data_IF_288935370572
#
_entry.id   IF_288935370572
#
_cell.length_a   1.000
_cell.length_b   1.000
_cell.length_c   1.000
_cell.angle_alpha   90.00
_cell.angle_beta   90.00
_cell.angle_gamma   90.00
#
_symmetry.space_group_name_H-M   'P 1'
#
loop_
_entity.id
_entity.type
_entity.pdbx_description
1 polymer ?
#
# COMPACT_ATOMS: atom_id res chain seq x y z
N UNK A 1 13.21 37.14 -27.21
CA UNK A 1 11.83 35.92 -27.48
C UNK A 1 12.14 34.42 -27.15
N UNK A 2 11.68 34.72 -25.67
CA UNK A 2 11.84 33.17 -24.50
C UNK A 2 10.51 32.09 -25.25
N UNK A 3 11.35 30.85 -25.80
CA UNK A 3 10.04 29.89 -26.05
C UNK A 3 10.34 29.24 -24.67
N UNK A 4 9.32 29.86 -24.32
CA UNK A 4 8.88 28.17 -23.09
C UNK A 4 8.50 26.78 -23.75
N UNK A 5 9.66 25.88 -23.77
CA UNK A 5 9.37 24.25 -24.46
C UNK A 5 8.24 24.22 -23.20
N UNK A 6 7.01 23.45 -24.17
CA UNK A 6 6.25 23.17 -23.18
C UNK A 6 6.46 21.34 -23.13
N UNK A 7 7.16 21.04 -21.84
CA UNK A 7 7.97 19.81 -21.28
C UNK A 7 6.44 19.00 -21.69
N UNK A 8 6.87 17.54 -22.18
CA UNK A 8 5.93 16.40 -21.76
C UNK A 8 5.82 16.12 -20.57
N UNK A 9 4.92 15.26 -20.27
CA UNK A 9 4.92 14.43 -19.05
C UNK A 9 6.09 13.73 -19.28
N UNK A 10 6.07 12.72 -20.25
CA UNK A 10 7.25 12.11 -20.64
C UNK A 10 8.39 12.36 -20.26
N UNK A 11 8.91 13.90 -20.69
CA UNK A 11 9.97 14.30 -20.57
C UNK A 11 10.24 15.15 -19.20
N UNK A 12 9.07 14.88 -18.58
CA UNK A 12 8.99 15.47 -16.62
C UNK A 12 9.55 14.26 -15.91
N UNK A 13 9.16 12.78 -16.79
CA UNK A 13 9.35 11.66 -15.94
C UNK A 13 10.74 11.21 -16.28
N UNK A 14 11.62 11.13 -17.16
CA UNK A 14 12.49 10.57 -18.20
C UNK A 14 13.43 11.71 -17.25
N UNK A 15 13.01 13.16 -16.73
CA UNK A 15 13.90 14.07 -15.83
C UNK A 15 13.90 13.71 -14.63
N UNK A 16 12.83 13.33 -13.96
CA UNK A 16 12.69 12.88 -12.35
C UNK A 16 13.60 11.59 -12.08
N UNK A 17 13.67 10.21 -13.38
CA UNK A 17 13.99 9.38 -13.36
C UNK A 17 15.62 9.51 -13.42
N UNK A 18 16.09 10.61 -14.53
CA UNK A 18 17.81 10.67 -14.16
C UNK A 18 17.85 10.94 -13.29
N UNK A 19 17.34 12.30 -12.27
CA UNK A 19 17.97 12.76 -11.33
C UNK A 19 17.92 11.80 -10.14
N UNK A 20 16.92 10.85 -10.06
CA UNK A 20 17.11 10.03 -9.37
C UNK A 20 18.14 9.34 -9.14
N UNK A 21 18.33 8.81 -10.33
CA UNK A 21 19.40 8.18 -10.43
C UNK A 21 20.94 8.68 -10.22
N UNK A 22 21.19 9.88 -10.73
CA UNK A 22 22.36 10.08 -11.16
C UNK A 22 22.49 11.37 -9.62
N UNK A 23 21.57 12.29 -9.29
CA UNK A 23 21.95 13.20 -8.54
C UNK A 23 20.58 13.22 -7.33
N UNK A 24 20.42 12.73 -5.83
CA UNK A 24 19.83 12.18 -5.55
C UNK A 24 19.31 13.39 -4.65
N UNK A 25 20.09 14.33 -4.34
CA UNK A 25 20.08 16.34 -3.91
C UNK A 25 18.96 16.60 -4.43
N UNK A 26 19.34 16.68 -5.38
CA UNK A 26 18.75 17.26 -6.75
C UNK A 26 16.79 16.75 -6.93
N UNK A 27 17.13 15.42 -6.91
CA UNK A 27 15.93 14.69 -6.78
C UNK A 27 15.04 15.18 -5.49
N UNK A 28 15.64 15.12 -3.85
CA UNK A 28 14.86 15.66 -3.29
C UNK A 28 14.44 17.09 -3.01
N UNK A 29 15.10 17.86 -3.79
CA UNK A 29 14.64 19.04 -4.14
C UNK A 29 13.55 19.19 -5.13
N UNK A 30 13.57 18.63 -6.11
CA UNK A 30 12.71 18.83 -7.18
C UNK A 30 11.11 18.19 -6.32
N UNK A 31 11.32 17.24 -5.69
CA UNK A 31 10.69 16.36 -5.91
C UNK A 31 9.58 17.48 -4.27
N UNK A 32 10.32 18.02 -3.18
CA UNK A 32 10.16 19.38 -2.57
C UNK A 32 9.37 20.62 -3.16
N UNK A 33 9.73 20.64 -4.36
CA UNK A 33 9.12 22.02 -5.00
C UNK A 33 8.18 21.58 -5.79
N UNK A 34 8.07 20.74 -6.28
CA UNK A 34 6.91 19.88 -7.12
C UNK A 34 5.64 19.44 -6.45
N UNK A 35 5.73 18.90 -5.20
CA UNK A 35 4.95 18.45 -3.95
C UNK A 35 4.42 19.69 -3.18
N UNK A 36 3.48 20.26 -4.00
CA UNK A 36 2.66 21.47 -2.57
C UNK A 36 2.02 20.72 -1.74
N UNK A 37 2.24 20.11 -0.56
CA UNK A 37 0.95 19.50 0.79
C UNK A 37 0.33 20.33 0.99
N UNK A 38 0.30 21.88 0.79
CA UNK A 38 -0.30 22.98 1.77
C UNK A 38 -1.80 23.26 0.40
N UNK A 39 -1.62 22.62 -0.59
CA UNK A 39 -2.66 22.46 -1.55
C UNK A 39 -3.83 21.00 -1.26
N UNK A 40 -2.66 19.76 -0.94
CA UNK A 40 -3.50 18.52 -1.35
C UNK A 40 -3.84 18.42 0.57
N UNK A 41 -3.20 18.72 1.05
CA UNK A 41 -3.43 18.53 2.79
C UNK A 41 -5.21 18.97 2.87
N UNK A 42 -6.13 18.83 3.06
CA UNK A 42 -7.50 19.55 3.58
C UNK A 42 -7.20 20.02 4.70
N UNK A 43 -7.82 21.35 5.15
CA UNK A 43 -7.95 22.40 6.10
C UNK A 43 -8.38 21.67 7.33
N UNK A 44 -9.59 20.36 6.78
CA UNK A 44 -10.27 19.93 8.53
C UNK A 44 -9.22 18.64 8.82
N UNK A 45 -8.24 18.46 7.95
CA UNK A 45 -7.11 17.45 8.17
C UNK A 45 -6.56 18.48 9.29
N UNK A 46 -5.93 19.29 8.76
CA UNK A 46 -4.90 20.26 9.57
C UNK A 46 -5.90 20.55 11.26
N UNK A 47 -7.01 20.99 11.27
CA UNK A 47 -7.81 21.46 12.35
C UNK A 47 -7.69 20.18 12.67
N UNK A 48 -7.89 19.27 12.29
CA UNK A 48 -8.03 17.82 13.24
C UNK A 48 -6.82 17.45 14.05
N UNK A 49 -5.55 17.17 13.47
CA UNK A 49 -4.23 16.65 13.50
C UNK A 49 -3.91 18.21 14.74
N UNK A 50 -4.36 19.37 15.01
CA UNK A 50 -3.84 20.71 15.92
C UNK A 50 -4.77 20.87 16.97
N UNK A 51 -5.23 19.62 17.28
CA UNK A 51 -6.65 19.63 18.28
C UNK A 51 -6.26 20.70 19.22
N UNK A 52 -7.69 21.39 19.93
CA UNK A 52 -6.99 22.49 20.44
C UNK A 52 -6.83 21.81 22.06
N UNK A 53 -7.31 20.74 22.07
CA UNK A 53 -7.47 19.99 23.49
C UNK A 53 -6.30 18.61 23.94
N UNK A 54 -5.22 18.79 24.73
CA UNK A 54 -4.54 17.70 24.87
C UNK A 54 -3.02 18.19 24.77
N UNK A 55 -2.01 17.20 25.09
CA UNK A 55 -0.70 17.72 24.48
C UNK A 55 -0.54 17.91 23.50
N UNK A 56 0.36 19.23 23.49
CA UNK A 56 0.82 19.39 21.95
C UNK A 56 1.32 17.99 21.16
N UNK A 57 1.21 17.57 19.92
CA UNK A 57 1.97 16.69 19.40
C UNK A 57 3.68 17.00 19.42
N UNK A 58 4.27 16.12 19.50
CA UNK A 58 5.82 16.41 19.30
C UNK A 58 6.46 16.38 17.48
N UNK A 59 5.52 15.59 16.60
CA UNK A 59 5.46 15.64 16.03
C UNK A 59 4.85 15.77 15.16
N UNK A 60 5.25 17.10 13.61
CA UNK A 60 4.08 17.79 12.74
C UNK A 60 3.52 16.85 12.01
N UNK A 61 1.98 17.28 11.31
CA UNK A 61 1.45 16.66 10.20
C UNK A 61 2.52 16.31 8.88
N UNK A 62 3.09 18.00 8.43
CA UNK A 62 3.41 17.59 7.03
C UNK A 62 4.86 16.62 7.15
N UNK A 63 5.84 16.59 8.27
CA UNK A 63 6.89 16.46 8.61
C UNK A 63 6.47 14.16 8.24
N UNK A 64 5.69 13.89 8.82
CA UNK A 64 4.99 12.45 9.03
C UNK A 64 4.54 12.29 7.35
N UNK A 65 3.59 12.86 6.65
CA UNK A 65 3.38 12.63 5.68
C UNK A 65 4.43 12.49 4.40
N UNK A 66 5.25 13.57 4.57
CA UNK A 66 6.71 13.60 3.64
C UNK A 66 7.45 11.97 4.05
N UNK A 67 7.14 11.68 5.21
CA UNK A 67 7.91 10.36 5.72
C UNK A 67 7.75 8.98 5.14
N UNK A 68 5.87 9.15 4.90
CA UNK A 68 5.24 8.36 4.28
C UNK A 68 5.67 8.42 2.92
N UNK A 69 5.40 9.53 2.19
CA UNK A 69 5.17 9.35 0.70
C UNK A 69 7.18 9.03 0.30
N UNK A 70 8.19 9.19 0.87
CA UNK A 70 9.14 8.59 0.87
C UNK A 70 9.33 7.29 1.32
N UNK A 71 8.42 6.50 1.79
CA UNK A 71 8.31 5.53 1.85
C UNK A 71 8.14 4.53 0.84
N UNK A 72 6.77 5.44 0.04
CA UNK A 72 6.10 5.36 -0.98
C UNK A 72 6.99 5.19 -2.36
N UNK A 73 7.72 6.55 -2.29
CA UNK A 73 8.33 6.63 -3.20
C UNK A 73 9.76 5.77 -3.74
N UNK A 74 10.57 5.60 -2.78
CA UNK A 74 11.32 4.24 -2.64
C UNK A 74 11.41 2.94 -2.25
N UNK A 75 9.66 2.71 -2.52
CA UNK A 75 9.33 1.21 -2.42
C UNK A 75 9.93 0.52 -0.82
N UNK A 76 9.55 1.60 -0.16
CA UNK A 76 10.40 0.80 1.29
C UNK A 76 9.07 0.33 2.34
N UNK A 77 9.66 -1.13 2.45
CA UNK A 77 8.50 -2.42 2.44
C UNK A 77 7.85 -1.74 4.37
N UNK A 78 8.75 -1.49 4.95
CA UNK A 78 8.53 -1.55 6.23
C UNK A 78 8.87 -0.14 7.25
N UNK A 79 7.58 0.51 8.03
CA UNK A 79 8.55 1.27 8.79
C UNK A 79 9.44 1.15 9.66
N UNK A 80 9.90 0.10 9.93
CA UNK A 80 11.08 0.25 11.11
C UNK A 80 12.09 -0.05 9.90
N UNK A 81 12.32 0.04 8.62
CA UNK A 81 12.64 0.34 7.82
C UNK A 81 13.35 2.14 7.58
N UNK A 82 12.30 2.81 7.21
CA UNK A 82 12.27 3.94 6.54
C UNK A 82 12.77 4.71 7.93
N UNK A 83 12.88 4.51 9.42
CA UNK A 83 13.18 4.79 10.57
C UNK A 83 14.67 4.60 10.14
N UNK A 84 15.07 3.15 9.94
CA UNK A 84 16.78 3.37 9.60
C UNK A 84 17.13 4.47 9.15
N UNK A 85 16.48 4.59 7.68
CA UNK A 85 16.49 5.37 6.48
C UNK A 85 17.13 6.63 7.15
N UNK A 86 15.64 7.48 7.95
CA UNK A 86 15.29 8.43 8.53
C UNK A 86 16.61 8.79 9.59
N UNK A 87 17.30 7.84 10.00
CA UNK A 87 17.78 8.04 10.98
C UNK A 87 19.39 8.52 10.86
N UNK A 88 19.93 7.60 9.94
CA UNK A 88 21.22 6.96 8.89
C UNK A 88 21.14 8.33 7.87
N UNK A 89 20.33 8.81 7.20
CA UNK A 89 20.33 10.23 6.28
C UNK A 89 19.77 10.96 6.79
N UNK A 90 20.89 12.31 7.01
CA UNK A 90 20.68 13.68 7.27
C UNK A 90 20.16 14.12 5.90
N UNK A 91 19.72 14.08 4.40
CA UNK A 91 19.29 14.86 3.70
C UNK A 91 17.54 13.99 3.53
N UNK A 92 17.73 12.63 3.68
CA UNK A 92 16.04 12.78 3.81
C UNK A 92 15.52 12.92 5.42
N UNK A 93 15.98 13.33 6.38
CA UNK A 93 15.56 13.85 7.74
C UNK A 93 14.99 15.46 7.45
N UNK A 94 16.26 15.87 7.04
CA UNK A 94 16.05 17.47 6.22
C UNK A 94 14.68 17.29 5.45
N UNK A 95 15.32 16.50 4.32
CA UNK A 95 13.68 16.51 3.47
C UNK A 95 12.47 16.39 4.00
N UNK A 96 11.82 15.70 4.94
CA UNK A 96 11.11 15.55 6.16
C UNK A 96 10.60 16.81 6.76
N UNK A 97 11.60 17.37 6.99
CA UNK A 97 11.33 18.54 7.82
C UNK A 97 11.47 17.82 9.82
N UNK A 98 12.27 16.79 10.24
CA UNK A 98 12.38 16.19 11.72
C UNK A 98 13.41 16.65 11.96
N UNK A 99 13.55 17.28 13.39
CA UNK A 99 14.37 17.57 14.36
C UNK A 99 14.72 15.95 14.94
N UNK A 100 13.50 15.29 15.50
CA UNK A 100 13.86 13.92 15.82
C UNK A 100 13.19 13.09 15.05
N UNK A 101 13.68 12.00 14.72
CA UNK A 101 12.53 10.46 14.05
C UNK A 101 11.89 10.00 14.94
N UNK A 102 11.02 9.88 14.73
CA UNK A 102 10.08 9.27 15.26
C UNK A 102 10.23 7.77 15.40
N UNK A 103 9.64 7.29 16.78
CA UNK A 103 9.60 5.29 16.00
C UNK A 103 8.52 5.11 15.45
N UNK A 104 8.64 3.65 15.39
CA UNK A 104 7.21 2.82 14.40
C UNK A 104 6.14 3.01 15.33
N UNK A 105 5.84 3.27 16.61
CA UNK A 105 4.38 2.83 16.85
C UNK A 105 3.72 4.62 16.75
N UNK A 106 4.43 5.32 16.74
CA UNK A 106 3.92 7.22 16.71
C UNK A 106 3.82 6.77 14.94
N UNK A 107 3.98 5.94 13.70
CA UNK A 107 3.73 6.44 12.45
C UNK A 107 2.28 5.16 12.38
N UNK A 108 2.36 4.00 13.19
CA UNK A 108 1.57 3.04 13.07
C UNK A 108 0.04 4.04 14.13
N UNK A 109 0.15 4.62 15.28
CA UNK A 109 -0.74 5.57 15.32
C UNK A 109 -0.96 6.42 14.46
N UNK A 110 -0.18 7.07 14.26
CA UNK A 110 -0.62 8.41 12.77
C UNK A 110 -1.56 7.69 11.90
N UNK A 111 -1.11 6.70 11.37
CA UNK A 111 -1.54 5.87 10.33
C UNK A 111 -3.52 5.43 10.91
N UNK A 112 -4.04 4.82 12.74
CA UNK A 112 -4.26 4.48 13.13
C UNK A 112 -5.62 5.60 13.51
N UNK A 113 -5.39 6.62 13.93
CA UNK A 113 -6.18 8.17 14.33
C UNK A 113 -6.37 8.95 13.37
N UNK A 114 -5.79 8.72 12.35
CA UNK A 114 -6.06 10.09 11.09
C UNK A 114 -6.45 9.09 9.52
N UNK A 115 -6.71 8.16 10.00
CA UNK A 115 -7.18 7.27 8.76
C UNK A 115 -8.68 7.31 7.72
N UNK A 116 -9.40 8.61 8.62
CA UNK A 116 -10.07 9.64 7.71
C UNK A 116 -10.10 10.20 6.88
N UNK A 117 -9.13 10.92 7.45
CA UNK A 117 -8.62 12.27 6.92
C UNK A 117 -7.35 11.70 6.05
N UNK A 118 -6.31 10.69 5.97
CA UNK A 118 -5.50 10.23 5.22
C UNK A 118 -6.93 9.81 3.56
N UNK A 119 -7.78 9.19 3.79
CA UNK A 119 -9.20 8.98 2.92
C UNK A 119 -9.46 10.41 2.14
N UNK A 120 -9.88 11.39 3.00
CA UNK A 120 -9.96 12.61 2.91
C UNK A 120 -9.23 13.40 2.03
N UNK A 121 -8.32 13.27 2.38
CA UNK A 121 -6.78 13.43 1.50
C UNK A 121 -6.35 13.06 0.02
N UNK A 122 -6.45 11.77 0.14
CA UNK A 122 -6.78 10.81 -1.41
C UNK A 122 -7.67 10.99 -2.00
N UNK A 123 -9.25 11.39 -1.71
CA UNK A 123 -10.16 12.27 -2.83
C UNK A 123 -9.84 13.18 -3.12
N UNK A 124 -9.84 14.48 -2.60
CA UNK A 124 -9.09 15.82 -2.53
C UNK A 124 -8.32 15.64 -3.42
N UNK A 125 -7.06 14.73 -3.72
CA UNK A 125 -5.87 14.69 -4.36
C UNK A 125 -6.51 14.00 -5.75
N UNK A 126 -7.49 13.09 -5.67
CA UNK A 126 -8.07 12.38 -7.37
C UNK A 126 -8.77 14.02 -7.60
N UNK A 127 -9.68 14.38 -6.82
CA UNK A 127 -10.53 15.90 -7.87
C UNK A 127 -9.55 16.90 -7.90
N UNK A 128 -8.39 16.89 -7.48
CA UNK A 128 -7.05 17.89 -7.70
C UNK A 128 -6.83 17.42 -9.45
N UNK A 129 -6.56 16.01 -9.41
CA UNK A 129 -5.74 15.23 -10.69
C UNK A 129 -6.61 15.15 -12.21
N UNK A 130 -8.32 14.69 -11.25
CA UNK A 130 -9.26 14.68 -12.44
C UNK A 130 -9.19 15.45 -13.77
N UNK A 131 -8.98 16.95 -13.16
CA UNK A 131 -9.34 18.23 -14.77
C UNK A 131 -7.98 17.64 -16.03
N UNK A 132 -6.65 17.19 -14.60
CA UNK A 132 -5.40 17.03 -15.69
C UNK A 132 -5.87 16.14 -16.52
N UNK A 133 -6.19 14.93 -15.44
CA UNK A 133 -6.62 13.23 -16.78
C UNK A 133 -7.11 13.71 -17.81
N UNK A 134 -8.45 14.42 -17.68
CA UNK A 134 -9.47 14.91 -18.50
C UNK A 134 -8.58 15.40 -19.64
N UNK A 135 -7.87 16.37 -19.36
CA UNK A 135 -6.90 17.22 -20.64
C UNK A 135 -6.34 16.59 -21.57
N UNK A 136 -5.52 15.26 -20.64
CA UNK A 136 -4.52 14.31 -20.90
C UNK A 136 -5.56 13.30 -22.55
N UNK A 137 -6.72 12.83 -22.05
CA UNK A 137 -7.28 12.30 -22.77
C UNK A 137 -8.86 11.81 -21.58
N UNK A 138 -9.50 12.41 -22.01
CA UNK A 138 -10.91 12.24 -21.50
C UNK A 138 -11.74 10.99 -21.55
N UNK A 139 -11.54 9.92 -23.19
CA UNK A 139 -12.13 8.53 -22.85
C UNK A 139 -11.51 7.52 -21.97
N UNK A 140 -10.07 7.89 -21.97
CA UNK A 140 -9.41 7.06 -20.89
C UNK A 140 -9.68 7.74 -19.01
N UNK A 141 -10.38 9.04 -18.87
CA UNK A 141 -10.35 9.37 -17.95
C UNK A 141 -11.61 9.44 -17.14
N UNK A 142 -12.39 8.86 -18.46
CA UNK A 142 -13.95 8.21 -18.12
C UNK A 142 -13.70 6.83 -17.85
N UNK A 143 -12.80 6.30 -18.17
CA UNK A 143 -12.63 4.10 -18.05
C UNK A 143 -12.95 3.98 -16.40
N UNK A 144 -13.62 3.62 -15.65
CA UNK A 144 -13.48 2.78 -14.60
C UNK A 144 -12.86 2.07 -14.91
N UNK A 145 -11.77 1.41 -13.75
CA UNK A 145 -11.26 -0.28 -14.19
C UNK A 145 -11.41 -0.88 -12.49
N UNK A 146 -11.96 -1.88 -12.81
CA UNK A 146 -12.50 -2.57 -11.67
C UNK A 146 -11.54 -3.73 -11.86
N UNK A 147 -10.45 -4.21 -10.62
CA UNK A 147 -9.60 -5.38 -10.14
C UNK A 147 -10.26 -5.51 -9.13
N UNK A 148 -10.14 -7.62 -8.98
CA UNK A 148 -10.28 -7.97 -7.77
C UNK A 148 -9.63 -9.02 -7.47
N UNK A 149 -9.04 -8.84 -6.45
CA UNK A 149 -7.90 -9.79 -5.58
C UNK A 149 -8.32 -9.97 -3.77
N UNK A 150 -7.31 -10.67 -3.99
CA UNK A 150 -7.15 -11.43 -2.48
C UNK A 150 -6.64 -11.20 -1.30
N UNK A 151 -6.78 -10.83 -0.54
CA UNK A 151 -5.89 -10.52 0.73
C UNK A 151 -5.74 -12.24 1.42
N UNK A 152 -4.43 -13.21 1.80
CA UNK A 152 -4.62 -13.89 2.50
C UNK A 152 -4.80 -13.52 4.00
N UNK A 153 -5.53 -14.38 4.80
CA UNK A 153 -6.54 -14.11 6.15
C UNK A 153 -5.37 -14.83 6.83
N UNK A 154 -5.17 -14.59 7.85
CA UNK A 154 -4.84 -15.23 8.81
C UNK A 154 -5.39 -15.92 9.73
N UNK A 155 -5.70 -17.21 9.29
CA UNK A 155 -6.43 -18.43 9.84
C UNK A 155 -5.81 -19.28 9.87
N UNK A 156 -6.59 -20.28 10.68
CA UNK A 156 -5.89 -21.95 11.28
C UNK A 156 -5.86 -22.71 9.84
N UNK A 157 -6.75 -22.22 8.88
CA UNK A 157 -7.17 -22.92 7.29
C UNK A 157 -5.77 -22.75 6.54
N UNK A 158 -5.37 -21.35 6.44
CA UNK A 158 -3.80 -21.35 6.01
C UNK A 158 -2.71 -21.32 6.28
N UNK A 159 -2.82 -22.82 7.67
CA UNK A 159 -1.19 -23.07 8.47
C UNK A 159 -1.15 -24.20 7.51
N UNK A 160 0.21 -24.35 7.14
CA UNK A 160 0.65 -25.78 6.52
C UNK A 160 0.10 -27.38 7.08
N UNK A 161 0.45 -26.84 8.62
CA UNK A 161 0.36 -27.83 9.19
C UNK A 161 -1.33 -29.06 9.15
N UNK A 162 -2.19 -27.75 8.94
CA UNK A 162 -3.50 -27.70 8.92
C UNK A 162 -3.54 -28.64 7.64
N UNK A 163 -3.85 -28.10 6.38
CA UNK A 163 -3.80 -28.68 5.13
C UNK A 163 -2.69 -29.70 5.23
N UNK A 164 -1.72 -30.17 5.35
CA UNK A 164 -0.73 -31.28 5.17
C UNK A 164 -0.92 -32.50 6.40
N UNK A 165 -1.89 -32.18 7.34
CA UNK A 165 -2.24 -33.65 8.20
C UNK A 165 -3.96 -34.14 7.29
N UNK A 166 -4.80 -33.32 6.63
CA UNK A 166 -5.75 -33.75 5.62
C UNK A 166 -4.77 -34.81 4.45
N UNK A 167 -4.26 -34.18 3.90
CA UNK A 167 -3.07 -34.43 2.64
C UNK A 167 -2.66 -35.92 3.39
N UNK A 168 -1.90 -35.95 3.92
CA UNK A 168 -1.32 -37.25 4.89
C UNK A 168 -2.21 -38.07 5.07
N UNK A 169 -3.95 -37.68 5.11
CA UNK A 169 -4.88 -38.56 5.93
C UNK A 169 -4.93 -39.72 4.29
N UNK A 170 -5.36 -38.49 3.14
CA UNK A 170 -5.92 -38.85 1.87
C UNK A 170 -4.65 -39.51 1.08
N UNK A 171 -3.38 -39.50 1.59
CA UNK A 171 -2.12 -40.10 0.99
C UNK A 171 -2.21 -41.51 1.45
N UNK A 172 -3.07 -41.98 2.69
CA UNK A 172 -2.96 -43.17 3.33
C UNK A 172 -4.00 -44.13 2.97
N UNK A 173 -5.34 -42.99 2.63
CA UNK A 173 -6.41 -43.57 2.37
C UNK A 173 -6.44 -43.99 1.19
N UNK A 174 -5.60 -43.57 -0.13
CA UNK A 174 -5.53 -43.79 -1.35
C UNK A 174 -4.52 -45.22 -1.69
N UNK A 175 -3.45 -45.14 -0.81
CA UNK A 175 -2.80 -46.33 -0.15
C UNK A 175 -3.84 -47.89 -0.13
N UNK A 176 -4.43 -47.25 1.18
CA UNK A 176 -5.32 -48.55 1.87
C UNK A 176 -6.14 -49.31 0.67
N UNK A 177 -6.78 -48.01 -0.06
CA UNK A 177 -8.11 -48.19 -1.26
C UNK A 177 -7.32 -49.06 -2.60
N UNK A 178 -5.99 -48.92 -3.00
CA UNK A 178 -5.47 -49.31 -3.52
C UNK A 178 -5.98 -48.39 -5.14
N UNK A 179 -6.46 -46.90 -5.11
CA UNK A 179 -7.08 -45.68 -5.53
C UNK A 179 -6.20 -45.38 -6.97
N UNK A 180 -6.44 -45.38 -8.38
CA UNK A 180 -5.37 -45.44 -9.24
C UNK A 180 -4.55 -43.55 -9.36
N UNK A 181 -4.33 -43.73 -10.49
CA UNK A 181 -3.37 -42.02 -10.40
C UNK A 181 -4.39 -41.18 -10.84
N UNK A 182 -5.28 -41.24 -11.38
CA UNK A 182 -6.53 -40.35 -11.04
C UNK A 182 -6.88 -39.73 -9.75
N UNK A 183 -6.61 -40.35 -8.78
CA UNK A 183 -7.43 -39.77 -7.26
C UNK A 183 -5.89 -39.08 -7.08
N UNK A 184 -6.38 -37.78 -7.09
CA UNK A 184 -5.10 -36.89 -6.48
C UNK A 184 -5.36 -36.34 -4.93
N UNK A 185 -5.00 -36.68 -4.23
CA UNK A 185 -5.02 -36.40 -2.80
C UNK A 185 -4.70 -34.66 -2.17
N UNK A 186 -3.97 -33.85 -3.09
CA UNK A 186 -3.79 -32.76 -2.96
C UNK A 186 -5.35 -31.66 -3.37
N UNK A 187 -5.74 -32.36 -4.52
CA UNK A 187 -7.38 -31.57 -4.95
C UNK A 187 -8.23 -31.93 -4.42
N UNK A 188 -8.37 -33.51 -3.69
CA UNK A 188 -9.29 -34.30 -2.37
C UNK A 188 -8.82 -33.37 -1.24
N UNK A 189 -7.96 -33.23 -1.17
CA UNK A 189 -7.80 -31.97 0.07
C UNK A 189 -8.46 -30.74 0.51
N UNK A 190 -8.33 -30.16 -0.77
CA UNK A 190 -8.65 -28.76 -1.09
C UNK A 190 -10.21 -28.90 -1.17
N UNK A 191 -11.03 -29.85 -1.58
CA UNK A 191 -12.22 -30.34 -1.92
C UNK A 191 -12.84 -30.25 -0.74
N UNK A 192 -12.28 -31.23 0.42
CA UNK A 192 -12.73 -31.37 1.68
C UNK A 192 -12.93 -30.27 2.79
N UNK A 193 -12.09 -29.38 2.35
CA UNK A 193 -11.48 -27.96 3.09
C UNK A 193 -13.00 -27.35 3.54
N UNK A 194 -13.43 -26.58 4.50
CA UNK A 194 -14.61 -25.98 4.58
C UNK A 194 -14.59 -24.55 3.70
N UNK A 195 -15.93 -24.29 3.11
CA UNK A 195 -15.60 -23.45 2.22
C UNK A 195 -15.42 -22.00 2.65
N UNK A 196 -15.19 -21.86 3.89
CA UNK A 196 -15.14 -20.49 4.72
C UNK A 196 -14.27 -20.67 5.80
N UNK A 197 -13.38 -19.83 6.24
CA UNK A 197 -12.80 -19.92 7.44
C UNK A 197 -13.65 -19.98 9.10
N UNK A 198 -13.51 -21.00 9.95
CA UNK A 198 -14.05 -21.41 10.91
C UNK A 198 -14.05 -20.03 11.91
N UNK A 199 -13.33 -19.52 11.78
CA UNK A 199 -13.17 -17.62 12.61
C UNK A 199 -13.49 -17.10 12.01
N UNK A 200 -13.64 -16.66 10.40
CA UNK A 200 -14.10 -15.43 9.83
C UNK A 200 -15.50 -15.86 8.54
N UNK A 201 -16.28 -16.08 8.86
CA UNK A 201 -17.15 -16.14 7.67
C UNK A 201 -17.12 -15.63 6.25
N UNK A 202 -16.48 -13.94 6.33
CA UNK A 202 -16.19 -13.26 5.24
C UNK A 202 -14.80 -13.81 4.58
N UNK A 203 -13.77 -14.32 5.45
CA UNK A 203 -12.95 -15.07 4.70
C UNK A 203 -12.94 -16.58 4.04
N UNK A 204 -12.75 -16.40 2.90
CA UNK A 204 -13.28 -17.69 1.69
C UNK A 204 -11.79 -18.75 1.23
N UNK A 205 -12.39 -19.62 0.95
CA UNK A 205 -11.40 -20.56 0.07
C UNK A 205 -11.30 -19.88 -1.55
N UNK A 206 -10.04 -19.42 -1.52
CA UNK A 206 -9.99 -18.71 -2.77
C UNK A 206 -8.54 -19.58 -3.84
N UNK A 207 -8.51 -19.32 -4.56
CA UNK A 207 -7.00 -19.85 -5.63
C UNK A 207 -6.17 -18.28 -5.72
N UNK A 208 -5.18 -18.19 -5.31
CA UNK A 208 -4.42 -16.72 -5.25
C UNK A 208 -2.83 -17.00 -5.55
N UNK A 209 -2.19 -16.19 -6.46
CA UNK A 209 -0.96 -16.32 -6.94
C UNK A 209 -0.36 -17.92 -7.02
N UNK A 210 -1.09 -18.63 -7.78
CA UNK A 210 -0.76 -20.01 -7.96
C UNK A 210 -1.07 -21.17 -6.63
N UNK A 211 -2.04 -20.61 -5.86
CA UNK A 211 -2.36 -21.77 -4.54
C UNK A 211 -3.06 -21.46 -4.04
N UNK A 212 -3.97 -22.29 -3.30
CA UNK A 212 -5.20 -22.37 -2.83
C UNK A 212 -4.94 -21.59 -1.07
N UNK A 213 -5.49 -20.60 -0.76
CA UNK A 213 -5.69 -19.99 0.75
C UNK A 213 -7.16 -19.11 0.98
N UNK A 214 -7.08 -19.35 2.28
CA UNK A 214 -8.29 -18.76 2.67
C UNK A 214 -7.90 -16.71 3.01
N UNK A 215 -8.83 -16.07 2.03
CA UNK A 215 -8.91 -14.68 1.94
C UNK A 215 -10.01 -14.45 2.08
N UNK A 216 -9.87 -12.79 2.46
CA UNK A 216 -10.87 -11.72 1.88
C UNK A 216 -10.83 -11.47 0.32
N UNK A 217 -11.53 -11.53 -0.06
CA UNK A 217 -12.29 -10.78 -1.46
C UNK A 217 -12.08 -9.07 -1.25
N UNK A 218 -11.58 -8.45 -2.31
CA UNK A 218 -11.79 -7.01 -2.05
C UNK A 218 -11.58 -6.59 -3.78
N UNK A 219 -12.20 -5.65 -4.09
CA UNK A 219 -12.43 -4.99 -5.08
C UNK A 219 -12.20 -3.31 -4.87
N UNK A 220 -10.67 -2.95 -6.08
CA UNK A 220 -10.39 -1.58 -6.19
C UNK A 220 -11.33 -1.28 -7.37
N UNK A 221 -11.75 -0.11 -7.62
CA UNK A 221 -12.36 0.45 -8.62
C UNK A 221 -11.65 1.76 -9.02
N UNK A 222 -10.65 2.19 -9.73
CA UNK A 222 -9.96 3.30 -10.23
C UNK A 222 -10.39 4.15 -11.82
#
# INVERSE_FOLDING_TARGET
MITHKQLSLADIFTDCQNKFDNDKYEFLELLKNSINLDEIVPASFVSHFHAATGRPRRHLLFPMLRALLLQLIFSIPTTSLLIVFLKYSQELRNFCGFDVVPDAFKFTRFKQDFLLDLQSMFDHLVDLTEPICQQINADKATMVLFDTSGIEAWVTENNPKYANRIIRQLKAFKKTHNLDDSYDPYKAAYASMPPHAAANPAVQQMYINGHFCYACKFGIVT
#
